data_IF_006805731758
#
_entry.id   IF_006805731758
#
_cell.length_a   1.000
_cell.length_b   1.000
_cell.length_c   1.000
_cell.angle_alpha   90.00
_cell.angle_beta   90.00
_cell.angle_gamma   90.00
#
_symmetry.space_group_name_H-M   'P 1'
#
loop_
_entity.id
_entity.type
_entity.pdbx_description
1 polymer ?
#
# COMPACT_ATOMS: atom_id res chain seq x y z
N UNK A 1 3.52 -10.29 55.91
CA UNK A 1 2.12 -9.54 55.73
C UNK A 1 1.59 -9.82 54.67
N UNK A 2 0.52 -11.19 54.41
CA UNK A 2 0.24 -11.15 53.80
C UNK A 2 -1.56 -10.80 54.27
N UNK A 3 -2.23 -10.21 52.47
CA UNK A 3 -3.44 -9.63 52.87
C UNK A 3 -3.46 -9.89 51.52
N UNK A 4 -4.53 -11.19 51.82
CA UNK A 4 -5.62 -11.57 50.55
C UNK A 4 -6.98 -10.53 50.84
N UNK A 5 -8.28 -10.65 50.41
CA UNK A 5 -9.45 -10.54 50.55
C UNK A 5 -10.18 -10.21 48.81
N UNK A 6 -10.30 -11.17 48.20
CA UNK A 6 -11.49 -11.32 48.05
C UNK A 6 -12.46 -10.39 47.09
N UNK A 7 -12.95 -11.02 45.87
CA UNK A 7 -13.86 -10.95 44.95
C UNK A 7 -15.58 -11.16 45.97
N UNK A 8 -16.74 -10.71 44.96
CA UNK A 8 -17.75 -11.39 45.64
C UNK A 8 -18.37 -11.54 43.92
N UNK A 9 -19.12 -12.69 43.86
CA UNK A 9 -19.70 -12.94 42.49
C UNK A 9 -21.27 -12.57 42.80
N UNK A 10 -21.83 -12.62 41.41
CA UNK A 10 -23.53 -12.63 41.07
C UNK A 10 -24.68 -12.68 42.30
N UNK A 11 -25.54 -12.02 41.93
CA UNK A 11 -27.28 -11.96 41.99
C UNK A 11 -27.54 -11.17 41.15
N UNK A 12 -28.84 -11.88 40.40
CA UNK A 12 -29.20 -11.42 39.21
C UNK A 12 -30.65 -11.12 39.22
N UNK A 13 -31.51 -10.79 38.44
CA UNK A 13 -32.88 -10.38 38.11
C UNK A 13 -33.13 -9.56 37.55
N UNK A 14 -33.41 -8.74 36.36
CA UNK A 14 -34.26 -9.09 35.27
C UNK A 14 -35.26 -8.39 34.83
N UNK A 15 -35.70 -7.39 34.22
CA UNK A 15 -36.77 -6.82 33.42
C UNK A 15 -36.09 -6.22 31.93
N UNK A 16 -36.31 -5.96 31.17
CA UNK A 16 -37.76 -6.58 30.07
C UNK A 16 -37.07 -6.20 29.03
N UNK A 17 -37.20 -7.40 27.82
CA UNK A 17 -37.09 -7.34 26.25
C UNK A 17 -38.42 -6.68 25.63
N UNK A 18 -38.25 -5.85 24.75
CA UNK A 18 -38.74 -5.62 23.19
C UNK A 18 -37.89 -4.64 22.41
N UNK A 19 -37.84 -4.88 20.98
CA UNK A 19 -38.09 -6.22 20.23
C UNK A 19 -37.55 -5.71 18.95
N UNK A 20 -37.57 -6.36 18.03
CA UNK A 20 -37.81 -7.50 17.26
C UNK A 20 -36.90 -8.41 16.11
N UNK A 21 -36.69 -10.07 16.04
CA UNK A 21 -35.62 -10.60 14.89
C UNK A 21 -35.33 -9.72 13.45
N UNK A 22 -34.50 -9.41 13.09
CA UNK A 22 -34.07 -9.18 11.78
C UNK A 22 -34.12 -10.88 10.89
N UNK A 23 -34.88 -10.85 9.90
CA UNK A 23 -35.42 -12.02 9.26
C UNK A 23 -34.80 -11.58 8.01
N UNK A 24 -33.27 -11.94 7.83
CA UNK A 24 -32.83 -11.55 6.42
C UNK A 24 -32.81 -12.81 5.51
N UNK A 25 -33.72 -12.77 4.50
CA UNK A 25 -34.30 -13.94 3.88
C UNK A 25 -32.66 -14.15 2.57
N UNK A 26 -32.19 -15.04 3.01
CA UNK A 26 -31.20 -15.53 2.19
C UNK A 26 -31.34 -15.84 0.88
N UNK A 27 -30.91 -15.03 -0.53
CA UNK A 27 -30.78 -15.69 -1.20
C UNK A 27 -28.88 -16.28 -1.80
N UNK A 28 -29.60 -17.49 -1.95
CA UNK A 28 -27.36 -18.02 -2.09
C UNK A 28 -27.29 -17.32 -3.58
N UNK A 29 -25.96 -17.32 -3.50
CA UNK A 29 -25.19 -17.04 -4.14
C UNK A 29 -24.44 -18.33 -4.91
N UNK A 30 -24.32 -18.43 -5.86
CA UNK A 30 -24.02 -19.56 -7.20
C UNK A 30 -22.86 -19.03 -7.92
N UNK A 31 -21.53 -20.28 -7.70
CA UNK A 31 -21.04 -19.44 -8.59
C UNK A 31 -21.07 -20.04 -10.21
N UNK A 32 -21.32 -19.07 -11.20
CA UNK A 32 -21.07 -19.67 -12.56
C UNK A 32 -19.61 -19.94 -13.25
N UNK A 33 -19.49 -20.99 -13.84
CA UNK A 33 -18.28 -21.74 -14.30
C UNK A 33 -18.10 -20.86 -15.85
N UNK A 34 -16.96 -20.59 -16.14
CA UNK A 34 -16.48 -19.07 -16.97
C UNK A 34 -16.64 -19.26 -18.57
N UNK A 35 -17.08 -18.10 -19.15
CA UNK A 35 -17.04 -17.54 -20.31
C UNK A 35 -17.23 -16.36 -20.13
N UNK A 36 -16.14 -15.27 -20.69
CA UNK A 36 -16.69 -13.65 -20.60
C UNK A 36 -17.36 -13.54 -21.44
N UNK A 37 -18.95 -13.53 -20.97
CA UNK A 37 -20.31 -12.52 -21.70
C UNK A 37 -20.13 -11.16 -21.39
N UNK A 38 -19.97 -10.17 -21.58
CA UNK A 38 -20.42 -9.04 -21.02
C UNK A 38 -21.60 -9.03 -20.46
N UNK A 39 -21.84 -8.47 -19.18
CA UNK A 39 -23.10 -8.50 -18.87
C UNK A 39 -23.68 -7.16 -19.48
N UNK A 40 -24.40 -7.33 -20.49
CA UNK A 40 -25.63 -6.66 -21.13
C UNK A 40 -26.91 -6.94 -20.53
N UNK A 41 -26.22 -6.15 -18.91
CA UNK A 41 -27.69 -5.63 -18.18
C UNK A 41 -27.65 -4.77 -18.91
N UNK A 42 -29.08 -4.42 -20.18
CA UNK A 42 -29.76 -3.48 -19.91
C UNK A 42 -30.69 -2.90 -18.44
N UNK A 43 -30.46 -2.02 -18.18
CA UNK A 43 -31.96 -1.23 -17.35
C UNK A 43 -32.96 -2.15 -17.64
N UNK A 44 -33.60 -2.65 -16.57
CA UNK A 44 -34.67 -3.15 -16.34
C UNK A 44 -35.82 -1.95 -17.11
N UNK A 45 -36.46 -1.56 -18.14
CA UNK A 45 -36.74 -1.00 -18.55
C UNK A 45 -38.57 -0.22 -17.62
N UNK A 46 -38.59 -1.10 -16.82
CA UNK A 46 -39.57 -0.63 -15.56
C UNK A 46 -38.90 0.34 -14.48
N UNK A 47 -37.32 -0.12 -14.29
CA UNK A 47 -36.53 1.02 -13.40
C UNK A 47 -36.63 2.67 -14.01
N UNK A 48 -37.04 2.91 -15.45
CA UNK A 48 -36.82 3.92 -16.31
C UNK A 48 -38.56 4.24 -15.92
N UNK A 49 -39.16 4.42 -15.62
CA UNK A 49 -40.50 4.59 -15.76
C UNK A 49 -40.81 5.42 -14.50
N UNK A 50 -41.05 6.78 -14.30
CA UNK A 50 -41.64 7.84 -13.84
C UNK A 50 -42.66 7.70 -13.07
N UNK A 51 -43.20 6.96 -13.80
CA UNK A 51 -44.76 6.03 -12.90
C UNK A 51 -44.14 5.05 -11.64
N UNK A 52 -43.34 4.51 -11.69
CA UNK A 52 -42.93 3.11 -10.95
C UNK A 52 -41.93 4.01 -10.08
N UNK A 53 -41.58 5.27 -9.65
CA UNK A 53 -40.89 5.60 -8.16
C UNK A 53 -42.30 6.01 -7.42
N UNK A 54 -42.11 5.74 -6.18
CA UNK A 54 -42.95 5.99 -4.91
C UNK A 54 -41.88 7.46 -4.59
N UNK A 55 -42.83 8.73 -4.91
CA UNK A 55 -41.74 9.75 -4.32
C UNK A 55 -41.48 10.21 -2.90
N UNK A 56 -42.29 9.46 -2.04
CA UNK A 56 -42.23 9.58 -0.72
C UNK A 56 -40.62 8.42 -0.10
N UNK A 57 -41.01 7.54 -1.02
CA UNK A 57 -40.03 6.62 -0.63
C UNK A 57 -38.37 7.32 -1.00
N UNK A 58 -38.40 7.81 -1.99
CA UNK A 58 -37.49 8.44 -2.78
C UNK A 58 -37.14 9.47 -1.62
N UNK A 59 -37.82 10.40 -1.30
CA UNK A 59 -37.63 11.73 -0.89
C UNK A 59 -36.57 11.06 0.96
N UNK A 60 -37.67 9.96 1.34
CA UNK A 60 -36.76 9.24 2.52
C UNK A 60 -35.42 8.89 2.53
N UNK A 61 -35.66 8.03 1.00
CA UNK A 61 -33.94 7.80 1.01
C UNK A 61 -32.84 8.55 0.61
N UNK A 62 -33.36 9.99 0.13
CA UNK A 62 -32.80 11.43 0.07
C UNK A 62 -31.98 11.77 1.48
N UNK A 63 -33.08 11.99 2.35
CA UNK A 63 -33.08 12.23 3.39
C UNK A 63 -32.22 11.29 4.24
N UNK A 64 -32.17 10.15 4.07
CA UNK A 64 -30.74 9.14 4.82
C UNK A 64 -29.78 9.13 4.65
N UNK A 65 -29.64 9.68 3.01
CA UNK A 65 -28.02 9.64 2.49
C UNK A 65 -27.59 10.90 2.80
N UNK A 66 -28.36 11.81 3.10
CA UNK A 66 -27.90 13.69 3.64
C UNK A 66 -27.70 12.92 4.70
N UNK A 67 -28.04 12.31 6.06
CA UNK A 67 -27.65 12.32 7.61
C UNK A 67 -26.32 11.28 7.07
N UNK A 68 -26.17 10.33 6.28
CA UNK A 68 -24.75 9.66 5.99
C UNK A 68 -24.03 10.25 5.64
N UNK A 69 -23.99 11.33 4.86
CA UNK A 69 -23.21 12.23 4.37
C UNK A 69 -22.60 13.40 4.97
N UNK A 70 -23.54 13.75 5.67
CA UNK A 70 -23.22 14.64 7.56
C UNK A 70 -22.44 13.90 8.32
N UNK A 71 -22.68 12.99 8.78
CA UNK A 71 -21.86 11.66 9.52
C UNK A 71 -20.64 11.48 8.94
N UNK A 72 -20.37 11.14 7.72
CA UNK A 72 -19.50 10.80 6.77
C UNK A 72 -18.01 12.44 6.88
N UNK A 73 -18.68 13.19 6.63
CA UNK A 73 -18.16 14.53 6.64
C UNK A 73 -17.55 14.99 8.18
N UNK A 74 -18.87 15.10 9.31
CA UNK A 74 -17.83 15.00 10.61
C UNK A 74 -16.77 13.88 11.13
N UNK A 75 -17.05 13.19 10.66
CA UNK A 75 -15.99 12.24 10.86
C UNK A 75 -14.53 12.14 10.01
N UNK A 76 -14.48 12.74 9.27
CA UNK A 76 -13.74 13.10 8.40
C UNK A 76 -12.71 14.56 8.56
N UNK A 77 -13.56 15.86 9.31
CA UNK A 77 -13.09 16.52 10.27
C UNK A 77 -12.36 16.20 11.24
N UNK A 78 -12.84 14.97 12.09
CA UNK A 78 -13.03 14.78 13.61
C UNK A 78 -10.81 14.61 13.48
N UNK A 79 -11.06 13.30 11.96
CA UNK A 79 -9.52 12.61 11.72
C UNK A 79 -8.87 14.13 11.00
N UNK A 80 -8.69 15.07 10.63
CA UNK A 80 -8.14 16.14 10.29
C UNK A 80 -7.51 16.87 11.39
N UNK A 81 -8.25 17.04 12.43
CA UNK A 81 -8.26 17.85 13.25
C UNK A 81 -6.98 17.77 14.40
N UNK A 82 -7.18 16.04 14.75
CA UNK A 82 -6.63 15.30 15.19
C UNK A 82 -5.08 14.94 14.48
N UNK A 83 -5.10 14.73 13.33
CA UNK A 83 -4.15 14.92 12.33
C UNK A 83 -2.79 16.21 12.54
N UNK A 84 -3.51 16.97 12.59
CA UNK A 84 -3.29 18.48 12.83
C UNK A 84 -2.57 18.99 14.10
N UNK A 85 -3.65 18.36 15.03
CA UNK A 85 -2.92 18.53 16.50
C UNK A 85 -1.93 17.68 16.79
N UNK A 86 -1.61 15.93 16.00
CA UNK A 86 -0.19 15.32 16.04
C UNK A 86 0.37 16.10 15.66
N UNK A 87 0.11 16.77 14.39
CA UNK A 87 1.46 17.65 13.74
C UNK A 87 2.51 18.62 14.63
N UNK A 88 1.11 19.51 15.17
CA UNK A 88 1.50 20.71 15.81
C UNK A 88 2.04 19.49 17.68
N UNK A 89 2.25 18.68 17.44
CA UNK A 89 2.89 18.47 19.03
C UNK A 89 4.24 17.52 18.74
N UNK A 90 4.95 17.66 17.02
CA UNK A 90 5.60 16.95 16.62
C UNK A 90 5.94 15.57 17.20
N UNK A 91 4.76 14.98 16.71
CA UNK A 91 4.65 13.21 16.94
C UNK A 91 4.87 12.26 15.88
N UNK A 92 6.01 13.05 15.41
CA UNK A 92 7.07 11.81 14.45
C UNK A 92 7.46 11.20 14.62
N UNK A 93 7.16 9.68 15.09
CA UNK A 93 7.69 8.58 14.85
C UNK A 93 8.79 8.38 13.85
N UNK A 94 10.31 8.95 14.57
CA UNK A 94 11.22 8.33 13.45
C UNK A 94 11.34 10.03 12.65
N UNK A 95 10.69 10.95 12.83
CA UNK A 95 11.07 12.44 12.02
C UNK A 95 10.73 12.59 10.67
N UNK A 96 9.86 10.92 9.92
CA UNK A 96 9.21 11.49 8.64
C UNK A 96 8.11 11.30 8.51
N UNK A 97 7.62 12.05 8.04
CA UNK A 97 5.88 12.26 8.47
C UNK A 97 5.09 10.79 7.40
N UNK A 98 5.86 11.06 5.73
CA UNK A 98 5.36 9.30 5.64
C UNK A 98 5.72 8.12 5.51
N UNK A 99 5.07 7.49 5.99
CA UNK A 99 5.41 6.24 7.03
C UNK A 99 4.37 5.17 6.15
N UNK A 100 5.06 4.77 5.27
CA UNK A 100 4.60 3.62 4.28
C UNK A 100 4.13 2.50 5.03
N UNK A 101 4.86 1.37 5.73
CA UNK A 101 4.52 1.02 6.54
C UNK A 101 2.97 0.74 6.68
N UNK A 102 3.01 1.89 8.07
CA UNK A 102 1.80 2.37 8.86
C UNK A 102 0.52 2.37 7.42
N UNK A 103 0.65 3.00 7.01
CA UNK A 103 -0.40 2.92 5.67
C UNK A 103 -0.24 2.01 4.84
N UNK A 104 0.20 0.87 4.57
CA UNK A 104 -0.27 -0.26 4.30
C UNK A 104 -0.85 -1.01 5.60
N UNK A 105 -0.59 -0.93 6.84
CA UNK A 105 -1.37 -1.64 7.72
C UNK A 105 -2.67 -1.21 7.84
N UNK A 106 -2.84 0.42 7.72
CA UNK A 106 -4.06 1.41 7.79
C UNK A 106 -5.18 0.46 6.62
N UNK A 107 -4.81 0.55 5.15
CA UNK A 107 -5.20 -0.44 4.11
C UNK A 107 -5.42 -1.81 4.49
N UNK A 108 -4.77 -2.60 4.62
CA UNK A 108 -4.66 -3.95 5.02
C UNK A 108 -5.56 -4.12 5.87
N UNK A 109 -6.29 -3.53 7.42
CA UNK A 109 -6.99 -3.50 8.02
C UNK A 109 -8.25 -3.13 7.85
N UNK A 110 -8.75 -2.04 6.70
CA UNK A 110 -9.37 -2.27 6.35
C UNK A 110 -10.53 -2.85 5.15
N UNK A 111 -9.22 -3.35 4.03
CA UNK A 111 -9.76 -4.16 3.68
C UNK A 111 -10.13 -5.58 3.67
N UNK A 112 -9.41 -5.62 4.77
CA UNK A 112 -9.55 -7.11 5.41
C UNK A 112 -10.80 -7.29 6.37
N UNK A 113 -11.78 -5.68 6.96
CA UNK A 113 -12.76 -5.73 7.49
C UNK A 113 -13.93 -5.39 6.05
N UNK A 114 -13.77 -5.44 5.24
CA UNK A 114 -14.05 -4.59 4.51
C UNK A 114 -15.85 -5.97 3.58
N UNK A 115 -16.90 -5.19 3.74
CA UNK A 115 -17.82 -6.14 3.68
C UNK A 115 -19.02 -5.20 3.19
N UNK A 116 -19.80 -5.63 2.05
CA UNK A 116 -21.16 -4.92 1.34
C UNK A 116 -20.50 -4.72 0.23
N UNK A 117 -21.70 -4.08 -0.73
CA UNK A 117 -21.39 -3.59 -2.49
C UNK A 117 -20.41 -3.10 -3.09
N UNK A 118 -19.70 -2.04 -2.26
CA UNK A 118 -18.43 -0.99 -2.69
C UNK A 118 -17.79 -1.94 -3.05
N UNK A 119 -16.88 -1.14 -4.35
CA UNK A 119 -15.98 -2.16 -4.60
C UNK A 119 -14.66 -1.76 -4.08
N UNK A 120 -13.77 -2.96 -3.62
CA UNK A 120 -12.35 -2.91 -2.87
C UNK A 120 -11.34 -1.81 -3.20
N UNK A 121 -11.75 -1.78 -4.30
CA UNK A 121 -10.51 -0.67 -5.52
C UNK A 121 -11.31 0.55 -4.85
N UNK A 122 -12.31 0.69 -5.20
CA UNK A 122 -12.99 2.67 -4.50
C UNK A 122 -12.66 2.46 -3.03
N UNK A 123 -12.97 2.33 -2.27
CA UNK A 123 -12.28 1.70 -0.89
C UNK A 123 -11.20 2.37 -0.42
N UNK A 124 -10.14 2.21 -1.37
CA UNK A 124 -8.53 1.56 -1.21
C UNK A 124 -8.34 3.20 -1.74
N UNK A 125 -8.85 3.36 -2.93
CA UNK A 125 -8.63 5.11 -3.74
C UNK A 125 -9.19 6.18 -2.54
N UNK A 126 -9.88 5.87 -1.79
CA UNK A 126 -10.77 7.41 -1.28
C UNK A 126 -9.75 7.24 0.17
N UNK A 127 -9.06 6.07 0.59
CA UNK A 127 -8.24 6.32 1.77
C UNK A 127 -7.03 6.49 1.17
N UNK A 128 -6.63 6.20 0.41
CA UNK A 128 -5.40 7.36 -0.01
C UNK A 128 -5.74 8.72 -0.60
N UNK A 129 -7.00 9.17 -0.84
CA UNK A 129 -7.03 10.90 -0.96
C UNK A 129 -6.53 10.96 0.39
N UNK A 130 -7.28 10.63 1.62
CA UNK A 130 -7.17 10.81 2.72
C UNK A 130 -6.01 10.67 3.41
N UNK A 131 -5.07 9.63 3.56
CA UNK A 131 -3.65 9.27 3.52
C UNK A 131 -2.86 10.87 2.92
N UNK A 132 -3.49 11.06 1.83
CA UNK A 132 -2.51 11.88 1.40
C UNK A 132 -2.77 13.11 1.62
N UNK A 133 -4.04 13.56 1.59
CA UNK A 133 -4.59 14.89 2.77
C UNK A 133 -3.95 15.02 4.11
N UNK A 134 -4.02 14.37 4.85
CA UNK A 134 -3.24 14.28 6.04
C UNK A 134 -1.42 14.62 6.08
N UNK A 135 -1.25 14.25 5.13
CA UNK A 135 1.05 14.21 4.82
C UNK A 135 0.96 15.60 4.54
N UNK A 136 0.00 15.81 3.78
CA UNK A 136 0.22 17.31 3.33
C UNK A 136 -0.05 18.47 4.16
N UNK A 137 -0.88 17.76 5.35
CA UNK A 137 -1.34 18.57 6.61
C UNK A 137 0.12 19.04 7.57
N UNK A 138 1.03 17.53 7.37
CA UNK A 138 1.86 17.29 8.38
C UNK A 138 3.60 18.26 7.92
N UNK A 139 3.23 18.20 6.71
CA UNK A 139 4.52 19.03 6.25
C UNK A 139 4.10 19.10 4.51
N UNK A 140 5.28 19.96 4.45
CA UNK A 140 5.81 20.44 2.55
C UNK A 140 5.86 18.72 1.37
N UNK A 141 4.91 17.95 1.70
CA UNK A 141 5.26 16.79 1.10
C UNK A 141 5.33 16.72 -0.43
N UNK A 142 5.81 16.39 -1.22
CA UNK A 142 6.17 16.68 -2.90
C UNK A 142 6.49 15.33 -3.11
N UNK A 143 6.22 14.76 -4.59
CA UNK A 143 6.49 14.15 -5.39
C UNK A 143 7.12 14.15 -6.65
N UNK A 144 8.48 13.89 -6.66
CA UNK A 144 9.33 13.92 -8.20
C UNK A 144 8.63 12.29 -9.19
N UNK A 145 7.87 12.22 -9.87
CA UNK A 145 7.31 10.87 -10.92
C UNK A 145 7.88 10.70 -12.28
N UNK A 146 8.66 9.87 -12.32
CA UNK A 146 9.26 9.53 -13.53
C UNK A 146 7.95 9.74 -14.54
N UNK A 147 8.13 9.78 -16.03
CA UNK A 147 7.11 9.57 -17.12
C UNK A 147 6.95 8.57 -16.85
N UNK A 148 5.21 8.08 -16.98
CA UNK A 148 4.49 6.88 -16.74
C UNK A 148 4.08 6.45 -15.68
N UNK A 149 4.35 7.35 -14.55
CA UNK A 149 4.25 6.90 -13.50
C UNK A 149 3.50 7.66 -12.52
N UNK A 150 3.39 9.52 -13.37
CA UNK A 150 2.13 9.80 -12.59
C UNK A 150 0.95 9.55 -11.90
N UNK A 151 0.32 9.06 -12.76
CA UNK A 151 -0.84 8.40 -12.13
C UNK A 151 -1.04 7.64 -10.93
N UNK A 152 0.41 6.54 -10.80
CA UNK A 152 0.59 6.07 -9.80
C UNK A 152 1.00 6.80 -8.84
N UNK A 153 1.76 7.72 -9.14
CA UNK A 153 1.80 8.82 -7.50
C UNK A 153 0.82 9.08 -7.48
N UNK A 154 -0.19 9.79 -8.45
CA UNK A 154 -1.87 10.53 -7.54
C UNK A 154 -2.63 9.34 -6.76
N UNK A 155 -2.48 8.29 -8.00
CA UNK A 155 -3.26 7.21 -6.88
C UNK A 155 -2.98 6.82 -5.57
N UNK A 156 -1.56 7.40 -5.21
CA UNK A 156 -1.19 6.90 -3.87
C UNK A 156 -1.14 8.43 -2.98
N UNK A 157 -0.91 9.14 -3.49
CA UNK A 157 -0.29 10.31 -2.33
C UNK A 157 -1.26 11.25 -2.87
N UNK A 158 -2.39 11.12 -3.23
CA UNK A 158 -3.82 12.22 -3.75
C UNK A 158 -3.53 13.25 -4.62
N UNK A 159 -4.37 13.26 -5.05
CA UNK A 159 -4.51 14.68 -6.46
C UNK A 159 -3.79 15.71 -6.32
N UNK A 160 -3.76 16.45 -5.08
CA UNK A 160 -3.21 17.30 -5.13
C UNK A 160 -1.61 17.64 -4.34
N UNK A 161 -1.18 16.59 -4.08
CA UNK A 161 -0.12 16.47 -3.59
C UNK A 161 0.88 17.42 -4.68
N UNK A 162 1.86 18.01 -4.66
CA UNK A 162 2.69 18.60 -5.50
C UNK A 162 3.82 17.63 -6.26
N UNK A 163 3.35 17.35 -7.22
CA UNK A 163 4.08 16.30 -8.50
C UNK A 163 5.05 17.13 -9.37
N UNK A 164 6.18 16.70 -9.35
CA UNK A 164 7.24 17.13 -10.40
C UNK A 164 7.52 16.17 -11.52
N UNK A 165 7.10 16.40 -12.28
CA UNK A 165 7.48 15.21 -13.58
C UNK A 165 8.74 15.44 -13.89
N UNK A 166 9.20 14.29 -14.07
CA UNK A 166 11.03 14.31 -14.43
C UNK A 166 11.33 13.25 -15.51
N UNK A 167 12.18 14.06 -16.58
CA UNK A 167 12.66 13.04 -18.04
C UNK A 167 12.77 11.66 -17.53
N UNK A 168 13.45 11.68 -16.63
CA UNK A 168 14.45 10.22 -16.21
C UNK A 168 14.25 9.65 -14.54
N UNK A 169 14.91 8.63 -14.68
CA UNK A 169 14.82 8.20 -13.09
C UNK A 169 16.23 9.00 -12.73
N UNK A 170 17.20 8.98 -12.99
CA UNK A 170 18.35 9.76 -12.68
C UNK A 170 18.21 11.27 -12.19
N UNK A 171 17.40 12.23 -12.70
CA UNK A 171 17.17 13.59 -12.28
C UNK A 171 15.79 13.14 -11.04
N UNK A 172 15.27 11.89 -11.27
CA UNK A 172 14.03 12.23 -10.11
C UNK A 172 15.08 11.69 -9.21
N UNK A 173 15.70 10.81 -8.79
CA UNK A 173 16.54 10.47 -7.77
C UNK A 173 17.66 11.69 -7.51
N UNK A 174 18.41 12.52 -8.20
CA UNK A 174 19.41 13.55 -8.08
C UNK A 174 18.26 14.62 -7.37
N UNK A 175 17.04 15.14 -7.89
CA UNK A 175 16.20 16.25 -6.99
C UNK A 175 15.80 15.21 -5.53
N UNK A 176 15.14 14.19 -5.51
CA UNK A 176 15.24 13.68 -4.28
C UNK A 176 16.96 13.68 -2.79
N UNK A 177 17.49 13.28 -3.69
CA UNK A 177 19.00 13.28 -3.09
C UNK A 177 18.98 15.12 -2.56
N UNK A 178 18.78 15.83 -3.28
CA UNK A 178 19.14 17.80 -3.31
C UNK A 178 18.25 17.71 -2.28
N UNK A 179 16.96 17.08 -2.34
CA UNK A 179 16.01 17.52 -1.68
C UNK A 179 15.07 18.50 -1.58
N UNK A 180 14.69 18.91 -3.10
CA UNK A 180 13.66 19.16 -3.85
C UNK A 180 12.44 18.67 -4.16
N UNK A 181 12.36 17.51 -4.05
CA UNK A 181 11.24 16.64 -3.29
C UNK A 181 11.63 15.85 -2.08
N UNK A 182 10.39 15.32 -2.08
CA UNK A 182 9.90 14.45 -0.47
C UNK A 182 10.26 13.23 -0.83
N UNK A 183 9.85 12.55 -1.92
CA UNK A 183 10.10 11.34 -2.38
C UNK A 183 10.28 11.42 -4.00
N UNK A 184 10.69 9.75 -4.58
CA UNK A 184 10.82 9.94 -6.03
C UNK A 184 9.80 8.62 -6.16
N UNK A 185 9.01 8.63 -7.44
CA UNK A 185 8.10 7.59 -7.89
C UNK A 185 8.96 7.09 -9.46
N UNK A 186 9.90 6.26 -9.69
CA UNK A 186 10.40 4.99 -10.36
C UNK A 186 9.91 3.72 -11.14
N UNK A 187 9.75 3.67 -12.17
CA UNK A 187 8.96 2.41 -13.01
C UNK A 187 9.57 1.44 -11.91
N UNK A 188 9.29 0.55 -11.60
CA UNK A 188 9.30 -1.59 -11.72
C UNK A 188 10.72 -1.43 -12.53
N UNK A 189 11.98 -2.00 -11.43
CA UNK A 189 12.75 -2.71 -12.21
C UNK A 189 12.85 -3.98 -13.09
N UNK A 190 13.15 -4.24 -14.10
CA UNK A 190 12.64 -5.16 -14.95
C UNK A 190 14.18 -6.18 -15.41
N UNK A 191 14.13 -7.19 -15.89
CA UNK A 191 15.03 -8.08 -16.37
C UNK A 191 15.65 -7.64 -17.49
N UNK A 192 17.44 -7.68 -17.42
CA UNK A 192 18.23 -7.47 -18.57
C UNK A 192 17.72 -5.73 -19.01
N UNK A 193 17.17 -4.74 -18.17
CA UNK A 193 17.11 -3.30 -18.31
C UNK A 193 18.51 -2.43 -18.74
N UNK A 194 18.44 -1.83 -19.84
CA UNK A 194 19.89 -0.84 -19.83
C UNK A 194 20.23 0.03 -18.85
N UNK A 195 21.62 0.24 -18.95
CA UNK A 195 22.40 0.44 -17.91
C UNK A 195 21.46 2.25 -16.99
N UNK A 196 20.48 3.07 -18.30
CA UNK A 196 20.02 4.07 -18.03
C UNK A 196 19.00 3.82 -17.45
N UNK A 197 18.29 2.76 -17.56
CA UNK A 197 17.09 2.15 -17.35
C UNK A 197 17.16 2.00 -15.50
N UNK A 198 17.86 0.87 -15.80
CA UNK A 198 18.36 0.20 -14.31
C UNK A 198 18.71 1.16 -13.17
N UNK A 199 18.21 1.91 -12.45
CA UNK A 199 18.23 2.99 -11.93
C UNK A 199 18.49 1.94 -10.48
N UNK A 200 18.38 1.43 -10.21
CA UNK A 200 18.28 0.48 -9.03
C UNK A 200 19.75 0.36 -8.83
N UNK A 201 20.62 -0.02 -9.78
CA UNK A 201 22.18 -0.69 -10.17
C UNK A 201 23.29 0.50 -8.88
N UNK A 202 22.83 1.33 -9.17
CA UNK A 202 23.54 2.60 -8.64
C UNK A 202 23.38 3.08 -7.14
N UNK A 203 22.09 2.29 -6.59
CA UNK A 203 21.64 2.63 -5.26
C UNK A 203 22.72 2.31 -4.26
N UNK A 204 22.77 2.57 -3.32
CA UNK A 204 23.57 2.05 -2.16
C UNK A 204 23.42 2.77 -0.89
N UNK A 205 23.60 2.29 0.35
CA UNK A 205 23.93 2.59 1.52
C UNK A 205 25.11 3.61 1.96
N UNK A 206 25.02 5.05 2.79
CA UNK A 206 23.60 5.80 2.93
C UNK A 206 23.55 6.06 1.60
N UNK A 207 22.19 6.22 1.31
CA UNK A 207 21.67 6.98 0.16
C UNK A 207 19.86 6.56 -0.12
N UNK A 208 19.36 7.33 -0.87
CA UNK A 208 17.93 6.73 -1.77
C UNK A 208 17.49 5.08 -1.18
N UNK A 209 16.49 5.37 -0.34
CA UNK A 209 16.02 3.76 -0.53
C UNK A 209 14.26 3.90 -0.62
N UNK A 210 14.22 2.18 -1.49
CA UNK A 210 12.82 2.02 -1.46
C UNK A 210 12.04 1.72 -0.49
N UNK A 211 10.99 2.36 -0.28
CA UNK A 211 10.04 2.21 0.82
C UNK A 211 8.97 1.92 0.63
N UNK A 212 8.17 1.95 -0.71
CA UNK A 212 7.02 1.67 -1.06
C UNK A 212 6.84 0.95 -2.63
N UNK A 213 5.68 0.24 -2.94
CA UNK A 213 5.84 -0.07 -3.84
C UNK A 213 3.91 0.42 -4.61
N UNK A 214 3.70 0.52 -5.73
CA UNK A 214 2.46 1.03 -6.49
C UNK A 214 2.02 0.23 -7.49
N UNK A 215 0.76 0.26 -7.61
CA UNK A 215 -0.10 0.69 -6.40
C UNK A 215 0.28 -0.80 -5.32
N UNK A 216 -0.91 -0.18 -4.14
CA UNK A 216 -0.30 -1.43 -2.93
C UNK A 216 -1.54 -2.16 -3.24
N UNK A 217 -3.29 -1.65 -3.23
CA UNK A 217 -4.30 -2.97 -3.78
C UNK A 217 -4.00 -3.24 -5.43
N UNK A 218 -3.04 -4.36 -5.69
CA UNK A 218 -2.59 -4.73 -7.41
C UNK A 218 -3.82 -5.74 -8.11
N UNK A 219 -4.05 -5.12 -9.15
CA UNK A 219 -5.40 -5.51 -10.59
C UNK A 219 -5.38 -7.17 -10.53
N UNK A 220 -6.08 -7.60 -10.25
CA UNK A 220 -5.87 -8.84 -10.38
C UNK A 220 -5.59 -9.75 -11.51
N UNK A 221 -4.75 -10.49 -11.12
CA UNK A 221 -3.54 -11.23 -12.27
C UNK A 221 -2.37 -10.34 -12.56
N UNK A 222 -2.10 -8.79 -11.68
CA UNK A 222 -0.39 -8.63 -11.23
C UNK A 222 0.10 -8.59 -10.22
N UNK A 223 0.97 -9.89 -10.89
CA UNK A 223 2.25 -10.03 -10.06
C UNK A 223 3.33 -9.39 -9.49
N UNK A 224 3.39 -8.30 -9.94
CA UNK A 224 4.55 -7.19 -9.78
C UNK A 224 4.13 -5.68 -9.16
N UNK A 225 4.12 -4.90 -8.33
CA UNK A 225 3.94 -3.23 -8.53
C UNK A 225 4.43 -3.10 -10.57
N UNK A 226 3.68 -1.99 -10.08
CA UNK A 226 4.00 -0.97 -11.49
C UNK A 226 5.08 -0.17 -11.52
N UNK A 227 4.99 0.30 -9.77
CA UNK A 227 6.15 1.52 -9.67
C UNK A 227 6.92 1.44 -8.39
N UNK A 228 7.65 2.00 -8.01
CA UNK A 228 8.57 1.68 -6.48
C UNK A 228 8.72 3.03 -6.28
N UNK A 229 8.35 3.50 -4.64
CA UNK A 229 8.52 4.67 -3.86
C UNK A 229 9.94 4.70 -3.29
N UNK A 230 11.11 5.89 -3.30
CA UNK A 230 12.34 6.19 -3.05
C UNK A 230 12.15 7.38 -2.46
N UNK A 231 12.53 6.89 -0.83
CA UNK A 231 13.10 8.14 -0.33
C UNK A 231 14.38 8.06 0.34
N UNK A 232 15.11 9.36 1.14
CA UNK A 232 16.08 9.66 2.03
C UNK A 232 16.12 9.01 3.34
N UNK A 233 15.18 8.02 4.11
CA UNK A 233 14.95 6.82 4.79
C UNK A 233 14.68 5.91 4.59
N UNK A 234 14.67 4.92 5.20
CA UNK A 234 13.94 3.65 5.21
C UNK A 234 12.90 3.35 5.70
N UNK A 235 11.89 2.12 4.89
CA UNK A 235 10.85 2.12 5.24
C UNK A 235 10.55 1.46 6.59
N UNK A 236 9.25 1.78 7.44
CA UNK A 236 8.83 1.08 8.73
C UNK A 236 8.29 -0.05 8.69
N UNK A 237 8.87 -1.08 9.23
CA UNK A 237 8.69 -2.20 8.98
C UNK A 237 7.36 -3.13 8.89
N UNK A 238 6.81 -3.69 8.61
CA UNK A 238 5.46 -4.66 8.91
C UNK A 238 5.67 -6.19 9.16
N UNK A 239 4.52 -6.85 9.23
CA UNK A 239 4.07 -8.21 9.07
C UNK A 239 4.69 -8.56 7.81
N UNK A 240 4.04 -8.33 6.77
CA UNK A 240 4.44 -8.63 6.11
C UNK A 240 5.41 -7.82 4.69
N UNK A 241 6.68 -7.97 4.47
CA UNK A 241 7.75 -6.63 3.65
C UNK A 241 8.28 -7.43 2.64
N UNK A 242 8.50 -7.05 1.76
CA UNK A 242 9.67 -7.09 0.45
C UNK A 242 10.94 -6.64 0.77
N UNK A 243 12.14 -7.38 1.31
CA UNK A 243 13.65 -6.27 1.25
C UNK A 243 14.02 -6.58 -0.02
N UNK A 244 14.66 -5.70 -0.78
CA UNK A 244 14.75 -5.96 -1.87
C UNK A 244 17.00 -4.91 -1.86
N UNK A 245 18.02 -6.27 -2.29
CA UNK A 245 19.28 -6.23 -2.24
C UNK A 245 19.64 -6.26 -3.89
N UNK A 246 20.80 -5.23 -3.58
CA UNK A 246 21.73 -5.07 -5.20
C UNK A 246 22.29 -5.87 -4.51
N UNK A 247 23.13 -6.63 -5.57
CA UNK A 247 23.81 -7.49 -5.67
C UNK A 247 25.15 -7.50 -6.79
N UNK A 248 26.75 -7.20 -6.99
CA UNK A 248 27.08 -7.23 -7.62
C UNK A 248 27.94 -8.41 -7.39
N UNK A 249 27.95 -9.27 -9.25
CA UNK A 249 28.70 -10.72 -9.41
C UNK A 249 30.19 -10.39 -10.13
N UNK A 250 30.88 -10.96 -9.79
CA UNK A 250 32.23 -11.37 -11.04
C UNK A 250 31.27 -12.06 -12.40
N UNK A 251 32.04 -11.55 -13.37
CA UNK A 251 31.67 -11.81 -14.62
C UNK A 251 32.22 -13.52 -14.93
N UNK A 252 30.33 -14.22 -15.60
CA UNK A 252 30.80 -15.09 -15.78
C UNK A 252 29.65 -15.93 -14.37
N UNK A 253 29.38 -15.36 -13.27
CA UNK A 253 28.90 -16.14 -12.48
C UNK A 253 27.42 -16.41 -12.36
N UNK A 254 26.75 -17.73 -12.59
CA UNK A 254 25.50 -18.21 -13.37
C UNK A 254 24.61 -17.50 -12.24
N UNK A 255 23.07 -16.79 -12.59
CA UNK A 255 22.01 -16.54 -11.96
C UNK A 255 21.36 -17.56 -10.87
N UNK A 256 21.92 -18.81 -11.10
CA UNK A 256 21.35 -20.21 -10.35
C UNK A 256 22.35 -20.07 -9.08
N UNK A 257 23.37 -19.72 -9.23
CA UNK A 257 24.51 -19.59 -8.05
C UNK A 257 24.17 -18.72 -7.14
N UNK A 258 23.85 -17.24 -7.64
CA UNK A 258 23.55 -16.19 -6.91
C UNK A 258 22.28 -16.36 -6.02
N UNK A 259 21.22 -17.02 -6.30
CA UNK A 259 20.12 -17.57 -6.14
C UNK A 259 20.08 -18.99 -5.19
N UNK A 260 20.87 -19.77 -4.96
CA UNK A 260 21.47 -20.50 -4.42
C UNK A 260 22.56 -20.40 -3.19
N UNK A 261 23.17 -19.28 -2.85
CA UNK A 261 23.68 -18.54 -2.18
C UNK A 261 22.92 -17.63 -1.06
N UNK A 262 21.93 -16.77 -1.90
CA UNK A 262 20.88 -15.98 -1.47
C UNK A 262 19.67 -17.41 -0.63
N UNK A 263 19.37 -18.21 -1.25
CA UNK A 263 18.77 -19.22 0.01
C UNK A 263 19.39 -19.60 1.01
N UNK A 264 21.12 -19.91 0.68
CA UNK A 264 21.60 -20.73 1.70
C UNK A 264 22.12 -19.15 2.77
N UNK A 265 21.92 -18.20 2.79
CA UNK A 265 21.88 -17.26 3.46
C UNK A 265 20.83 -17.11 4.44
N UNK A 266 19.39 -17.35 3.91
CA UNK A 266 18.24 -17.08 4.76
C UNK A 266 17.20 -15.56 3.84
N UNK A 267 18.04 -16.06 2.48
CA UNK A 267 17.11 -14.83 1.63
C UNK A 267 17.09 -15.56 0.84
N UNK A 268 15.77 -16.36 0.78
CA UNK A 268 15.47 -16.99 -0.99
C UNK A 268 15.20 -16.19 -1.71
N UNK A 269 15.54 -15.75 -2.90
CA UNK A 269 14.77 -14.35 -3.74
C UNK A 269 13.50 -14.65 -4.28
N UNK A 270 12.17 -14.31 -4.45
CA UNK A 270 11.33 -14.41 -4.63
C UNK A 270 11.25 -13.92 -6.03
N UNK A 271 12.12 -12.86 -6.43
CA UNK A 271 12.71 -12.62 -7.87
C UNK A 271 13.81 -12.37 -7.74
N UNK A 272 14.80 -12.42 -8.49
CA UNK A 272 16.07 -12.13 -9.02
C UNK A 272 16.28 -11.40 -10.65
N UNK A 273 16.55 -10.41 -10.77
CA UNK A 273 16.76 -9.32 -12.13
C UNK A 273 17.93 -9.22 -12.40
N UNK A 274 18.62 -8.88 -13.88
CA UNK A 274 20.11 -8.40 -13.60
C UNK A 274 20.10 -7.28 -14.83
N UNK A 275 20.76 -6.12 -14.27
CA UNK A 275 21.44 -5.64 -15.43
C UNK A 275 21.66 -5.96 -16.93
N UNK A 276 21.12 -5.48 -17.65
CA UNK A 276 21.93 -5.76 -18.99
C UNK A 276 23.42 -6.44 -19.14
N UNK A 277 23.94 -5.82 -19.14
CA UNK A 277 25.55 -6.23 -18.44
C UNK A 277 25.64 -7.02 -17.32
N UNK A 278 24.41 -7.58 -17.34
CA UNK A 278 24.78 -9.18 -16.15
C UNK A 278 25.50 -8.76 -14.50
N UNK A 279 26.44 -7.71 -14.58
CA UNK A 279 27.00 -7.21 -13.48
C UNK A 279 26.26 -6.97 -12.16
N UNK A 280 24.88 -6.31 -12.60
CA UNK A 280 24.80 -5.98 -10.84
C UNK A 280 23.25 -6.82 -11.01
N UNK A 281 23.15 -7.24 -10.07
CA UNK A 281 21.53 -7.81 -9.99
C UNK A 281 20.29 -7.67 -8.64
N UNK A 282 19.36 -7.61 -8.71
CA UNK A 282 18.28 -6.80 -7.72
C UNK A 282 17.82 -8.32 -7.20
N UNK A 283 17.69 -8.54 -6.17
CA UNK A 283 17.04 -9.80 -5.50
C UNK A 283 15.77 -8.92 -4.71
N UNK A 284 14.50 -9.69 -5.27
CA UNK A 284 13.47 -9.65 -4.18
C UNK A 284 13.59 -10.63 -2.96
N UNK A 285 13.50 -10.01 -1.46
CA UNK A 285 13.69 -11.28 -0.65
C UNK A 285 12.33 -11.33 0.03
N UNK A 286 12.10 -11.90 1.50
CA UNK A 286 11.01 -11.88 2.29
C UNK A 286 11.54 -11.53 2.86
N UNK A 287 10.90 -10.13 4.12
CA UNK A 287 11.32 -9.38 4.85
C UNK A 287 12.38 -8.07 4.40
N UNK A 288 11.99 -7.10 5.26
CA UNK A 288 13.06 -6.20 5.16
C UNK A 288 14.79 -6.41 6.02
N UNK A 289 15.70 -6.47 5.05
CA UNK A 289 16.82 -6.23 5.31
C UNK A 289 17.69 -4.91 5.23
N UNK A 290 18.23 -4.84 6.97
CA UNK A 290 19.15 -3.88 7.48
C UNK A 290 20.72 -3.59 6.90
N UNK A 291 20.76 -2.66 6.94
CA UNK A 291 22.67 -2.29 6.43
C UNK A 291 22.97 -3.22 7.90
N UNK A 292 23.74 -4.02 7.61
CA UNK A 292 24.70 -4.80 8.78
C UNK A 292 23.80 -6.38 9.30
N UNK A 293 22.78 -6.60 8.27
CA UNK A 293 22.28 -8.01 8.74
C UNK A 293 22.72 -9.00 8.49
N UNK A 294 23.07 -9.95 9.44
CA UNK A 294 24.13 -10.86 9.46
C UNK A 294 23.98 -11.82 8.64
N UNK A 295 22.87 -12.25 7.74
CA UNK A 295 22.52 -12.56 6.60
C UNK A 295 23.48 -12.28 5.25
N UNK A 296 24.18 -11.09 5.30
CA UNK A 296 24.46 -10.66 4.20
C UNK A 296 25.88 -11.08 4.45
N UNK A 297 26.63 -11.51 5.48
CA UNK A 297 28.41 -11.79 5.44
C UNK A 297 28.22 -12.91 4.86
N UNK A 298 27.69 -14.08 4.43
CA UNK A 298 27.68 -15.32 4.01
C UNK A 298 27.54 -15.14 2.09
N UNK A 299 27.10 -14.16 1.86
CA UNK A 299 26.92 -13.34 0.34
C UNK A 299 28.30 -12.94 -0.54
N UNK A 300 29.40 -13.22 0.51
CA UNK A 300 30.63 -12.89 -0.34
C UNK A 300 30.65 -14.17 -1.10
N UNK A 301 31.54 -13.89 -2.35
CA UNK A 301 31.76 -12.87 -3.23
C UNK A 301 30.94 -11.62 -3.41
N UNK A 302 29.98 -11.97 -3.33
CA UNK A 302 28.66 -11.20 -4.17
C UNK A 302 29.02 -10.14 -3.37
N UNK A 303 29.06 -8.75 -3.63
CA UNK A 303 28.88 -7.32 -2.62
C UNK A 303 27.44 -7.10 -2.43
N UNK A 304 26.73 -7.39 -1.34
CA UNK A 304 25.20 -7.06 -1.43
C UNK A 304 24.86 -6.24 -0.70
N UNK A 305 24.30 -5.01 -1.09
CA UNK A 305 23.90 -3.86 -0.33
C UNK A 305 22.20 -4.21 -0.33
N UNK A 306 21.83 -3.88 0.91
CA UNK A 306 20.46 -3.26 0.78
C UNK A 306 19.68 -2.03 0.23
N UNK A 307 18.81 -2.19 -0.63
CA UNK A 307 18.42 -0.88 -1.23
C UNK A 307 17.17 -0.40 -0.56
N UNK A 308 16.40 -0.81 0.17
CA UNK A 308 15.15 -0.66 1.38
C UNK A 308 14.44 -2.14 0.83
N UNK A 309 13.07 -1.29 0.87
CA UNK A 309 12.07 -2.57 0.36
C UNK A 309 10.64 -2.00 0.86
N UNK A 310 9.81 -2.46 1.05
CA UNK A 310 8.39 -2.23 1.15
C UNK A 310 7.34 -3.02 1.36
N UNK A 311 6.30 -2.42 2.38
CA UNK A 311 4.81 -4.07 2.65
C UNK A 311 4.27 -4.30 1.29
N UNK A 312 3.96 -5.50 1.38
CA UNK A 312 3.63 -6.57 0.39
C UNK A 312 2.27 -5.87 -0.28
N UNK A 313 2.38 -5.99 -1.51
CA UNK A 313 0.86 -4.94 -2.00
C UNK A 313 -0.29 -6.01 -1.49
N UNK A 314 -1.33 -5.77 -1.76
CA UNK A 314 -2.60 -6.74 -1.44
C UNK A 314 -3.22 -6.95 -2.96
N UNK A 315 -3.22 -8.25 -3.07
CA UNK A 315 -4.11 -8.35 -4.27
C UNK A 315 -5.63 -8.47 -4.15
N UNK A 316 -6.29 -7.47 -5.70
CA UNK A 316 -7.55 -7.42 -5.35
C UNK A 316 -8.54 -8.63 -6.10
N UNK A 317 -8.52 -9.57 -5.57
CA UNK A 317 -9.26 -10.47 -5.20
C UNK A 317 -9.62 -10.84 -4.22
N UNK A 318 -10.76 -12.19 -4.05
CA UNK A 318 -11.42 -12.20 -2.94
C UNK A 318 -10.29 -13.00 -1.86
N UNK A 319 -10.40 -12.56 -0.61
CA UNK A 319 -9.38 -13.36 0.21
C UNK A 319 -9.44 -15.07 0.19
N UNK A 320 -8.34 -15.36 0.29
CA UNK A 320 -8.38 -17.02 0.21
C UNK A 320 -8.71 -17.38 1.43
#
# INVERSE_FOLDING_TARGET
>A
MAGRIRSPAAGGQGCGRHGGPFESAGLPWRPGTGALDPPETMPDPALTDPSVVNPAALLAARAEFDAIDDAVHDLLMRRAALSATLAAQGMKAGGASFRPGREAMILRRLLGRHAGPMPRAALARLWRELIGTSLRQQSDFSVAAVAGTEMLARGHFGLETPLRPQATPAAALAALEAGECSVAVLPSPADGEAPEAAWWAGLDAPGPQVVAALPFLMRPGQSVPSALVLARFGADATPRDRGLLRLERAPGTARDAVAAALAAAGLPPRRLLASADGRRMLAEVEGLVAPGDPRLAPLAPFRAAPIGGYAEPEPDGAPA
#
